data_IF_626131899702
#
_entry.id   IF_626131899702
#
_cell.length_a   1.000
_cell.length_b   1.000
_cell.length_c   1.000
_cell.angle_alpha   90.00
_cell.angle_beta   90.00
_cell.angle_gamma   90.00
#
_symmetry.space_group_name_H-M   'P 1'
#
loop_
_entity.id
_entity.type
_entity.pdbx_description
1 polymer ?
#
# COMPACT_ATOMS: atom_id res chain seq x y z
N UNK A 1 80.33 -1.92 -11.65
CA UNK A 1 78.93 -1.24 -11.78
C UNK A 1 78.01 -1.50 -11.02
N UNK A 2 78.02 -0.86 -9.95
CA UNK A 2 76.94 -0.83 -8.74
C UNK A 2 75.66 0.31 -8.24
N UNK A 3 75.03 0.13 -9.34
CA UNK A 3 73.62 1.54 -9.11
C UNK A 3 72.56 1.46 -9.97
N UNK A 4 72.82 0.64 -10.45
CA UNK A 4 71.33 0.34 -11.86
C UNK A 4 69.82 -0.53 -10.90
N UNK A 5 70.23 -1.51 -9.83
CA UNK A 5 69.31 -2.18 -9.14
C UNK A 5 68.27 -1.44 -8.11
N UNK A 6 69.20 -1.00 -7.59
CA UNK A 6 68.11 -0.16 -6.44
C UNK A 6 66.74 1.64 -6.93
N UNK A 7 66.74 2.02 -8.24
CA UNK A 7 66.64 2.44 -8.42
C UNK A 7 65.04 1.84 -8.73
N UNK A 8 64.47 0.89 -8.97
CA UNK A 8 63.50 0.29 -9.87
C UNK A 8 62.75 -0.69 -8.71
N UNK A 9 63.81 -0.98 -7.84
CA UNK A 9 62.77 -1.51 -6.45
C UNK A 9 61.90 -0.22 -5.68
N UNK A 10 62.21 1.41 -5.84
CA UNK A 10 61.77 1.86 -5.37
C UNK A 10 60.84 2.57 -5.90
N UNK A 11 60.83 2.64 -7.04
CA UNK A 11 59.60 2.94 -8.07
C UNK A 11 58.48 1.80 -7.79
N UNK A 12 58.81 0.45 -7.91
CA UNK A 12 57.25 -0.47 -7.90
C UNK A 12 57.29 -0.27 -6.21
N UNK A 13 57.36 -0.07 -5.19
CA UNK A 13 56.63 0.10 -3.89
C UNK A 13 55.59 1.87 -3.89
N UNK A 14 56.83 2.64 -4.60
CA UNK A 14 55.48 4.37 -5.18
C UNK A 14 54.33 4.08 -5.67
N UNK A 15 54.51 2.88 -6.86
CA UNK A 15 53.16 2.56 -7.42
C UNK A 15 52.14 1.76 -6.78
N UNK A 16 52.40 0.70 -5.32
CA UNK A 16 51.63 0.53 -4.66
C UNK A 16 50.99 1.21 -3.87
N UNK A 17 51.46 2.16 -3.19
CA UNK A 17 50.73 3.16 -1.80
C UNK A 17 50.21 4.56 -3.13
N UNK A 18 50.40 4.29 -3.97
CA UNK A 18 49.34 5.49 -5.00
C UNK A 18 47.67 5.30 -4.94
N UNK A 19 47.35 6.00 -3.74
CA UNK A 19 46.10 6.71 -3.70
C UNK A 19 44.80 5.63 -3.70
N UNK A 20 44.63 4.72 -2.76
CA UNK A 20 43.42 4.71 -2.28
C UNK A 20 42.74 5.82 -1.64
N UNK A 21 41.92 6.45 -1.98
CA UNK A 21 41.48 7.69 -1.53
C UNK A 21 40.67 7.24 -0.89
N UNK A 22 40.54 7.36 0.84
CA UNK A 22 39.59 7.05 1.51
C UNK A 22 37.93 7.38 1.31
N UNK A 23 37.78 7.93 0.15
CA UNK A 23 36.38 8.10 -0.37
C UNK A 23 36.16 7.17 -1.13
N UNK A 24 37.04 7.38 -1.92
CA UNK A 24 36.81 6.38 -3.10
C UNK A 24 36.59 4.65 -2.15
N UNK A 25 37.67 3.95 -1.15
CA UNK A 25 37.13 2.93 -0.47
C UNK A 25 36.27 2.89 -0.06
N UNK A 26 35.41 4.58 0.53
CA UNK A 26 34.24 4.60 1.39
C UNK A 26 33.21 3.89 0.56
N UNK A 27 33.30 4.85 -0.92
CA UNK A 27 32.39 4.48 -1.92
C UNK A 27 31.98 3.01 -1.87
N UNK A 28 33.58 2.77 -2.37
CA UNK A 28 33.37 0.98 -2.89
C UNK A 28 32.55 0.40 -2.12
N UNK A 29 33.27 0.50 -0.61
CA UNK A 29 32.81 -0.20 0.71
C UNK A 29 30.69 -0.03 0.40
N UNK A 30 30.32 1.46 -0.36
CA UNK A 30 28.90 1.70 -0.20
C UNK A 30 28.15 0.67 -1.32
N UNK A 31 29.20 0.89 -2.30
CA UNK A 31 28.83 -0.05 -3.84
C UNK A 31 29.02 -1.16 -3.30
N UNK A 32 30.04 -2.05 -3.22
CA UNK A 32 30.11 -3.57 -2.67
C UNK A 32 29.73 -4.42 -1.26
N UNK A 33 29.22 -2.91 -0.79
CA UNK A 33 28.35 -3.39 0.52
C UNK A 33 27.05 -4.55 0.45
N UNK A 34 26.98 -5.49 0.77
CA UNK A 34 25.69 -6.53 0.85
C UNK A 34 24.44 -5.45 0.89
N UNK A 35 23.88 -5.63 -0.42
CA UNK A 35 22.37 -4.45 0.03
C UNK A 35 21.67 -4.87 0.92
N UNK A 36 21.33 -3.91 1.63
CA UNK A 36 20.46 -4.34 3.17
C UNK A 36 19.74 -4.73 2.57
N UNK A 37 18.69 -6.26 3.09
CA UNK A 37 17.94 -6.49 2.99
C UNK A 37 16.44 -6.02 2.77
N UNK A 38 15.76 -6.11 2.10
CA UNK A 38 14.60 -5.16 1.86
C UNK A 38 13.52 -5.09 3.20
N UNK A 39 13.27 -3.24 3.15
CA UNK A 39 13.04 -3.40 4.58
C UNK A 39 12.05 -4.26 4.77
N UNK A 40 11.33 -4.70 4.39
CA UNK A 40 9.73 -5.53 4.51
C UNK A 40 10.94 -6.71 5.28
N UNK A 41 11.56 -7.41 5.02
CA UNK A 41 12.45 -8.61 5.13
C UNK A 41 13.29 -8.40 7.11
N UNK A 42 13.66 -6.83 6.95
CA UNK A 42 14.33 -6.30 8.26
C UNK A 42 13.37 -6.29 9.16
N UNK A 43 12.07 -5.79 8.65
CA UNK A 43 10.79 -5.72 9.44
C UNK A 43 10.70 -6.76 9.81
N UNK A 44 9.95 -8.04 9.12
CA UNK A 44 9.59 -9.04 9.21
C UNK A 44 10.70 -9.93 10.61
N UNK A 45 11.87 -9.62 10.94
CA UNK A 45 12.67 -9.49 11.69
C UNK A 45 12.93 -9.24 12.85
N UNK A 46 12.02 -7.99 13.26
CA UNK A 46 11.42 -7.32 14.31
C UNK A 46 10.95 -8.10 15.61
N UNK A 47 11.37 -8.33 16.58
CA UNK A 47 10.98 -9.28 17.46
C UNK A 47 9.54 -8.33 18.04
N UNK A 48 8.57 -8.31 18.08
CA UNK A 48 7.28 -7.84 19.06
C UNK A 48 6.64 -8.67 19.87
N UNK A 49 6.74 -8.49 21.07
CA UNK A 49 6.00 -9.33 22.06
C UNK A 49 5.25 -8.89 22.39
N UNK A 50 3.59 -9.96 21.86
CA UNK A 50 2.42 -9.89 21.40
C UNK A 50 2.01 -9.51 23.64
N UNK A 51 2.96 -10.00 24.23
CA UNK A 51 2.19 -9.86 25.74
C UNK A 51 2.26 -8.72 26.09
N UNK A 52 2.79 -7.36 25.54
CA UNK A 52 3.09 -6.46 25.63
C UNK A 52 2.55 -5.20 24.83
N UNK A 53 1.25 -5.98 23.90
CA UNK A 53 0.59 -5.04 23.42
C UNK A 53 -0.64 -4.11 23.80
N UNK A 54 -0.79 -4.88 25.24
CA UNK A 54 -1.52 -3.82 26.20
C UNK A 54 -1.40 -2.44 26.65
N UNK A 55 -0.13 -2.29 27.07
CA UNK A 55 0.45 -1.16 27.76
C UNK A 55 1.58 -0.80 26.75
N UNK A 56 1.58 -1.35 25.72
CA UNK A 56 2.78 -0.45 24.33
C UNK A 56 1.69 0.09 23.37
N UNK A 57 1.14 1.24 23.35
CA UNK A 57 0.16 2.22 22.04
C UNK A 57 1.32 1.65 20.79
N UNK A 58 2.92 1.43 20.67
CA UNK A 58 3.37 1.51 19.65
C UNK A 58 3.51 0.16 19.17
N UNK A 59 3.58 -1.07 19.76
CA UNK A 59 3.54 -2.26 19.51
C UNK A 59 2.18 -2.59 18.97
N UNK A 60 1.40 -2.04 19.75
CA UNK A 60 -0.12 -2.65 19.11
C UNK A 60 -0.01 -1.79 17.92
N UNK A 61 -0.28 -0.75 17.46
CA UNK A 61 -0.15 -0.29 16.12
C UNK A 61 1.05 -1.04 14.84
N UNK A 62 2.20 -1.27 15.57
CA UNK A 62 3.13 -1.73 14.69
C UNK A 62 2.46 -3.43 13.87
N UNK A 63 2.16 -3.97 15.10
CA UNK A 63 1.37 -5.64 14.66
C UNK A 63 0.31 -5.05 13.96
N UNK A 64 -0.81 -4.04 14.38
CA UNK A 64 -2.25 -4.02 13.63
C UNK A 64 -2.10 -3.57 12.38
N UNK A 65 -0.77 -2.57 11.97
CA UNK A 65 -0.42 -2.09 10.85
C UNK A 65 0.23 -3.18 9.95
N UNK A 66 0.85 -4.45 10.70
CA UNK A 66 1.64 -4.86 9.52
C UNK A 66 1.27 -4.94 7.81
N UNK A 67 2.37 -4.91 7.04
CA UNK A 67 1.52 -5.19 5.72
C UNK A 67 1.85 -6.64 4.86
N UNK A 68 1.49 -6.80 3.68
CA UNK A 68 1.22 -8.14 3.07
C UNK A 68 2.41 -8.79 3.45
N UNK A 69 3.48 -7.85 2.89
CA UNK A 69 4.76 -8.65 2.41
C UNK A 69 5.60 -8.81 3.80
N UNK A 70 5.50 -8.29 4.99
CA UNK A 70 5.79 -8.81 6.12
C UNK A 70 5.26 -9.69 6.62
N UNK A 71 3.85 -9.97 6.60
CA UNK A 71 2.76 -10.67 7.11
C UNK A 71 3.27 -12.28 6.31
N UNK A 72 3.67 -12.26 4.86
CA UNK A 72 4.50 -13.40 4.19
C UNK A 72 5.47 -14.00 4.74
N UNK A 73 6.43 -12.91 5.04
CA UNK A 73 7.81 -13.67 5.32
C UNK A 73 7.59 -14.02 6.66
N UNK A 74 6.89 -13.70 7.51
CA UNK A 74 6.61 -13.88 9.00
C UNK A 74 5.76 -15.54 9.26
N UNK A 75 5.04 -15.44 8.15
CA UNK A 75 4.18 -16.94 8.66
C UNK A 75 4.61 -17.47 7.13
N UNK A 76 5.07 -17.16 5.66
CA UNK A 76 4.76 -18.28 4.51
C UNK A 76 3.59 -18.00 4.38
N UNK A 77 3.42 -18.99 2.85
CA UNK A 77 2.44 -18.80 2.00
C UNK A 77 1.08 -18.72 3.16
N UNK A 78 -0.38 -18.01 2.72
CA UNK A 78 -1.52 -18.57 3.41
C UNK A 78 -2.52 -17.88 2.37
N UNK A 79 -3.87 -17.91 2.98
CA UNK A 79 -5.05 -17.45 2.20
C UNK A 79 -5.50 -16.36 3.26
N UNK A 80 -5.65 -14.89 3.20
CA UNK A 80 -6.21 -14.39 3.58
C UNK A 80 -7.53 -13.86 3.45
N UNK A 81 -8.90 -13.45 3.84
CA UNK A 81 -9.95 -13.27 3.52
C UNK A 81 -10.81 -12.26 4.18
N UNK A 82 -11.24 -11.11 4.16
CA UNK A 82 -12.28 -10.37 5.05
C UNK A 82 -13.26 -10.04 4.24
N UNK A 83 -14.34 -9.47 4.82
CA UNK A 83 -15.60 -8.95 4.74
C UNK A 83 -15.47 -7.62 5.48
N UNK A 84 -16.10 -6.30 4.99
CA UNK A 84 -16.31 -5.15 5.38
C UNK A 84 -17.76 -4.91 5.37
N UNK A 85 -18.52 -4.46 6.24
CA UNK A 85 -19.64 -3.82 5.73
C UNK A 85 -19.57 -2.61 6.22
N UNK A 86 -19.98 -1.39 5.84
CA UNK A 86 -20.54 -0.30 5.56
C UNK A 86 -21.63 0.13 5.66
N UNK A 87 -22.03 1.09 6.49
CA UNK A 87 -23.96 1.52 6.61
C UNK A 87 -23.83 3.38 6.93
N UNK A 88 -23.84 3.77 5.98
CA UNK A 88 -24.18 5.14 5.79
C UNK A 88 -25.34 5.91 6.44
N UNK A 89 -25.91 6.52 7.55
CA UNK A 89 -27.27 6.92 7.83
C UNK A 89 -26.77 8.33 7.90
N UNK A 90 -27.79 9.08 7.84
CA UNK A 90 -28.18 10.71 8.04
C UNK A 90 -28.50 10.99 9.54
N UNK A 91 -28.86 12.15 9.78
CA UNK A 91 -29.40 11.76 10.84
C UNK A 91 -30.83 11.33 11.49
N UNK A 92 -30.81 10.69 12.44
CA UNK A 92 -31.45 10.22 13.10
C UNK A 92 -32.05 8.99 12.53
N UNK A 93 -30.93 8.15 11.59
CA UNK A 93 -30.76 7.01 10.62
C UNK A 93 -31.80 7.59 9.99
N UNK A 94 -32.08 8.50 8.84
CA UNK A 94 -32.44 8.64 8.04
C UNK A 94 -31.68 7.95 6.79
N UNK A 95 -32.71 7.25 5.54
CA UNK A 95 -32.08 7.21 4.36
C UNK A 95 -30.95 6.47 4.24
N UNK A 96 -30.35 5.07 4.73
CA UNK A 96 -29.34 3.94 4.88
C UNK A 96 -28.74 4.03 3.88
N UNK A 97 -27.55 4.07 3.32
CA UNK A 97 -26.85 3.49 2.48
C UNK A 97 -25.43 2.40 2.88
N UNK A 98 -26.01 1.05 2.50
CA UNK A 98 -24.97 0.28 2.38
C UNK A 98 -24.02 -0.18 1.47
N UNK A 99 -22.76 -0.68 2.03
CA UNK A 99 -21.53 -0.73 0.83
C UNK A 99 -21.07 -2.39 1.87
N UNK A 100 -20.97 -3.50 0.73
CA UNK A 100 -20.38 -4.57 1.64
C UNK A 100 -19.19 -5.03 0.60
N UNK A 101 -18.05 -5.22 1.16
CA UNK A 101 -17.13 -5.40 0.45
C UNK A 101 -16.30 -6.73 1.03
N UNK A 102 -15.55 -7.52 -0.25
CA UNK A 102 -14.93 -8.76 0.19
C UNK A 102 -14.01 -8.71 -0.84
N UNK A 103 -12.72 -9.04 0.14
CA UNK A 103 -11.29 -9.19 0.12
C UNK A 103 -10.34 -10.57 -0.17
N UNK A 104 -9.98 -10.95 -0.93
CA UNK A 104 -9.25 -12.40 -0.92
C UNK A 104 -8.00 -12.34 -1.06
N UNK A 105 -6.93 -12.38 -0.43
CA UNK A 105 -5.21 -12.99 -1.06
C UNK A 105 -4.77 -14.04 -0.44
N UNK A 106 -4.48 -14.57 -1.67
CA UNK A 106 -3.20 -15.96 -1.89
C UNK A 106 -1.98 -15.69 -1.71
N UNK A 107 -1.21 -15.87 -0.94
CA UNK A 107 0.52 -15.42 -0.93
C UNK A 107 0.76 -16.85 -1.23
N UNK A 108 1.54 -16.63 -2.47
CA UNK A 108 2.72 -18.06 -2.59
C UNK A 108 3.81 -17.26 -1.60
N UNK A 109 5.11 -18.71 -2.05
CA UNK A 109 6.21 -17.99 -1.06
C UNK A 109 6.98 -16.44 -1.70
N UNK A 110 7.19 -15.89 -0.55
CA UNK A 110 8.53 -15.03 -0.53
C UNK A 110 7.25 -13.54 -0.87
N UNK A 111 7.54 -12.35 0.42
CA UNK A 111 6.91 -11.41 0.54
C UNK A 111 7.23 -10.73 -0.41
N UNK A 112 7.97 -9.87 -0.61
CA UNK A 112 8.47 -8.48 -1.83
C UNK A 112 7.79 -9.20 -3.19
N UNK A 113 8.01 -10.08 -3.88
CA UNK A 113 8.16 -10.29 -5.11
C UNK A 113 7.37 -11.96 -5.38
N UNK A 114 6.63 -12.13 -3.98
CA UNK A 114 6.31 -13.53 -4.54
C UNK A 114 5.28 -13.59 -4.96
N UNK A 115 4.74 -14.48 -5.78
CA UNK A 115 2.99 -14.76 -6.40
C UNK A 115 2.24 -14.30 -5.49
N UNK A 116 0.94 -13.79 -6.02
CA UNK A 116 -0.13 -13.78 -5.16
C UNK A 116 -1.58 -13.55 -5.99
N UNK A 117 -2.56 -14.00 -5.91
CA UNK A 117 -4.26 -13.87 -6.43
C UNK A 117 -4.61 -13.33 -5.46
N UNK A 118 -5.51 -11.62 -5.78
CA UNK A 118 -6.02 -11.34 -4.75
C UNK A 118 -7.42 -10.89 -5.65
N UNK A 119 -8.52 -10.78 -5.14
CA UNK A 119 -9.90 -10.42 -5.22
C UNK A 119 -10.28 -9.38 -4.66
N UNK A 120 -10.99 -8.20 -5.12
CA UNK A 120 -11.91 -7.54 -4.53
C UNK A 120 -12.77 -6.94 -5.04
N UNK A 121 -14.15 -7.27 -4.03
CA UNK A 121 -15.83 -7.36 -4.88
C UNK A 121 -16.35 -6.70 -3.87
N UNK A 122 -17.02 -5.81 -4.02
CA UNK A 122 -18.54 -5.57 -3.47
C UNK A 122 -20.03 -5.76 -4.51
N UNK A 123 -20.42 -5.51 -2.88
CA UNK A 123 -22.19 -5.22 -3.09
C UNK A 123 -23.01 -4.52 -3.89
N UNK A 124 -22.28 -3.87 -4.82
CA UNK A 124 -22.66 -3.07 -6.47
C UNK A 124 -22.20 -3.07 -7.23
N UNK A 125 -22.02 -4.19 -7.75
CA UNK A 125 -21.17 -5.02 -8.29
C UNK A 125 -19.79 -4.91 -9.69
N UNK A 126 -18.94 -3.73 -8.43
CA UNK A 126 -17.74 -3.50 -8.68
C UNK A 126 -16.60 -4.85 -8.10
N UNK A 127 -15.54 -4.72 -9.15
CA UNK A 127 -14.51 -5.68 -8.61
C UNK A 127 -13.58 -5.65 -9.50
N UNK A 128 -12.50 -6.29 -8.45
CA UNK A 128 -10.48 -5.96 -9.43
C UNK A 128 -10.22 -7.09 -8.71
N UNK A 129 -9.99 -8.09 -9.93
CA UNK A 129 -8.78 -9.22 -9.19
C UNK A 129 -7.56 -8.69 -9.71
N UNK A 130 -6.28 -9.28 -9.22
CA UNK A 130 -5.24 -9.15 -9.77
C UNK A 130 -4.20 -10.53 -8.97
N UNK A 131 -3.38 -10.72 -10.48
CA UNK A 131 -2.45 -11.88 -9.82
C UNK A 131 -0.94 -11.41 -10.40
N UNK A 132 -0.35 -11.60 -9.49
CA UNK A 132 1.28 -11.67 -9.91
C UNK A 132 1.64 -13.40 -9.95
N UNK A 133 2.22 -13.78 -10.76
CA UNK A 133 2.73 -15.32 -10.85
C UNK A 133 4.02 -15.30 -12.13
N UNK A 134 5.00 -15.78 -11.42
CA UNK A 134 6.45 -15.42 -11.65
C UNK A 134 6.81 -14.29 -12.22
N UNK A 135 6.58 -13.32 -11.71
CA UNK A 135 6.80 -11.77 -11.94
C UNK A 135 6.18 -11.14 -12.94
N UNK A 136 5.09 -12.10 -13.46
CA UNK A 136 3.76 -11.14 -14.36
C UNK A 136 2.80 -10.86 -13.89
N UNK A 137 2.40 -9.87 -13.97
CA UNK A 137 0.90 -8.90 -13.32
C UNK A 137 -0.01 -9.26 -14.09
N UNK A 138 -1.22 -9.79 -14.02
CA UNK A 138 -2.50 -9.95 -14.78
C UNK A 138 -3.61 -9.57 -13.68
N UNK A 139 -4.27 -8.37 -14.67
CA UNK A 139 -5.55 -7.79 -13.87
C UNK A 139 -6.86 -7.89 -14.59
N UNK A 140 -7.81 -7.55 -13.86
CA UNK A 140 -9.33 -7.93 -14.47
C UNK A 140 -10.12 -6.67 -13.45
N UNK A 141 -11.14 -5.91 -14.34
CA UNK A 141 -12.58 -6.42 -13.85
C UNK A 141 -13.27 -7.20 -13.19
N UNK A 142 -14.31 -7.79 -12.31
CA UNK A 142 -14.96 -8.24 -12.46
C UNK A 142 -15.19 -9.54 -13.28
N UNK A 143 -16.12 -8.36 -14.59
CA UNK A 143 -17.00 -9.04 -15.99
C UNK A 143 -15.68 -9.40 -17.28
N UNK A 144 -14.57 -8.22 -16.64
CA UNK A 144 -13.55 -8.43 -17.74
C UNK A 144 -12.39 -9.41 -18.00
N UNK A 145 -12.27 -9.38 -19.42
CA UNK A 145 -10.73 -10.50 -19.53
C UNK A 145 -9.80 -9.98 -18.80
N UNK A 146 -8.92 -11.26 -18.29
CA UNK A 146 -7.43 -10.67 -17.85
C UNK A 146 -6.76 -9.93 -18.85
N UNK A 147 -5.79 -9.41 -18.46
CA UNK A 147 -4.90 -8.39 -19.05
C UNK A 147 -3.96 -8.54 -18.47
N UNK A 148 -2.75 -9.09 -19.23
CA UNK A 148 -0.95 -8.76 -19.10
C UNK A 148 -0.98 -7.68 -18.85
N UNK A 149 -0.14 -7.27 -17.36
CA UNK A 149 0.49 -5.69 -17.54
C UNK A 149 1.99 -5.98 -17.36
N UNK A 150 2.57 -5.51 -19.08
CA UNK A 150 4.01 -5.45 -18.77
C UNK A 150 4.53 -4.43 -18.19
N UNK A 151 4.17 -3.47 -17.42
CA UNK A 151 5.00 -2.22 -17.17
C UNK A 151 3.98 -2.22 -15.60
N UNK A 152 4.17 -2.74 -14.60
CA UNK A 152 3.66 -2.95 -13.74
C UNK A 152 4.43 -1.59 -12.81
N UNK A 153 3.46 -0.66 -12.56
CA UNK A 153 3.92 0.94 -11.93
C UNK A 153 3.70 0.73 -10.67
N UNK A 154 3.75 -0.37 -10.25
CA UNK A 154 3.22 -0.60 -8.72
C UNK A 154 1.44 -0.96 -8.25
N UNK A 155 1.05 -1.22 -9.27
CA UNK A 155 -0.44 -1.83 -9.41
C UNK A 155 -0.87 -2.84 -8.14
N UNK A 156 0.52 -3.96 -8.48
CA UNK A 156 0.52 -4.88 -8.09
C UNK A 156 0.69 -4.97 -6.20
N UNK A 157 1.46 -4.18 -5.97
CA UNK A 157 1.74 -3.61 -4.65
C UNK A 157 0.65 -3.17 -3.93
N UNK A 158 0.15 -2.15 -4.65
CA UNK A 158 -0.99 -1.25 -4.05
C UNK A 158 -1.91 -1.87 -4.10
N UNK A 159 -2.52 -2.94 -5.00
CA UNK A 159 -3.63 -3.67 -5.03
C UNK A 159 -3.43 -4.59 -3.82
N UNK A 160 -2.34 -5.22 -3.56
CA UNK A 160 -2.22 -6.15 -2.58
C UNK A 160 -1.82 -5.44 -1.49
N UNK A 161 -1.67 -4.27 -0.83
CA UNK A 161 -1.56 -3.39 -0.26
C UNK A 161 -2.90 -2.77 0.13
N UNK A 162 -4.55 -2.78 -0.30
CA UNK A 162 -5.26 -2.32 -0.80
C UNK A 162 -6.01 -3.95 -0.09
N UNK A 163 -5.95 -5.20 -0.21
CA UNK A 163 -6.69 -5.90 -0.21
C UNK A 163 -6.24 -7.07 1.35
N UNK A 164 -5.36 -6.05 1.86
CA UNK A 164 -5.23 -6.88 3.58
C UNK A 164 -4.75 -5.54 3.94
N UNK A 165 -5.16 -4.57 3.70
CA UNK A 165 -5.21 -3.12 4.70
C UNK A 165 -6.56 -3.30 5.24
N UNK A 166 -7.51 -3.58 5.72
CA UNK A 166 -8.68 -3.90 6.26
C UNK A 166 -8.37 -3.42 7.68
N UNK A 167 -7.56 -3.52 8.45
CA UNK A 167 -7.82 -3.50 10.10
C UNK A 167 -6.78 -1.86 10.06
N UNK A 168 -5.67 -1.92 9.06
CA UNK A 168 -5.17 -0.37 8.81
C UNK A 168 -5.99 0.62 8.88
N UNK A 169 -6.98 0.10 8.28
CA UNK A 169 -7.73 1.58 7.43
C UNK A 169 -9.30 1.69 8.75
N UNK A 170 -9.39 0.58 9.05
CA UNK A 170 -10.64 0.59 10.11
C UNK A 170 -9.40 1.95 11.31
N UNK A 171 -8.66 1.18 11.77
CA UNK A 171 -7.22 1.89 12.85
C UNK A 171 -7.16 3.32 12.32
N UNK A 172 -6.93 4.15 11.14
CA UNK A 172 -7.39 5.00 10.64
C UNK A 172 -8.40 6.03 11.00
N UNK A 173 -9.61 4.89 10.11
CA UNK A 173 -10.87 5.61 10.44
C UNK A 173 -11.14 5.84 12.05
N UNK A 174 -10.73 5.70 12.61
CA UNK A 174 -10.89 5.20 14.42
C UNK A 174 -9.57 6.16 14.86
N UNK A 175 -8.83 6.79 14.53
CA UNK A 175 -7.81 7.71 15.22
C UNK A 175 -6.67 7.32 15.38
N UNK A 176 -6.59 6.05 15.37
CA UNK A 176 -5.78 5.19 15.66
C UNK A 176 -6.09 4.89 17.22
N UNK A 177 -7.67 4.81 17.35
CA UNK A 177 -7.81 4.62 19.01
C UNK A 177 -8.45 3.55 19.54
N UNK A 178 -7.78 2.16 18.18
CA UNK A 178 -7.90 0.90 19.00
C UNK A 178 -7.16 0.43 20.11
N UNK A 179 -7.90 0.13 21.20
CA UNK A 179 -7.53 -0.18 22.37
C UNK A 179 -7.61 -1.96 22.51
N UNK A 180 -6.31 -2.24 22.57
CA UNK A 180 -6.45 -3.91 23.37
C UNK A 180 -5.53 -3.98 24.36
N UNK A 181 -7.46 -5.65 24.97
CA UNK A 181 -7.24 -5.82 26.22
C UNK A 181 -6.92 -7.18 26.30
N UNK A 182 -6.03 -7.82 27.25
CA UNK A 182 -5.10 -9.29 26.80
C UNK A 182 -6.93 -9.86 27.73
N UNK A 183 -7.07 -11.19 26.63
CA UNK A 183 -7.93 -12.10 26.92
C UNK A 183 -7.75 -13.31 26.94
N UNK A 184 -6.50 -14.05 26.99
CA UNK A 184 -5.87 -15.36 27.45
C UNK A 184 -5.26 -15.48 26.04
N UNK A 185 -4.86 -16.94 25.47
CA UNK A 185 -4.52 -17.33 24.61
C UNK A 185 -5.57 -18.54 23.94
N UNK A 186 -5.55 -19.02 22.56
CA UNK A 186 -6.02 -19.65 21.73
C UNK A 186 -5.45 -20.51 20.81
N UNK A 187 -6.33 -21.62 20.64
CA UNK A 187 -5.09 -22.05 19.37
C UNK A 187 -6.16 -21.90 18.00
N UNK A 188 -4.96 -21.07 17.03
CA UNK A 188 -6.07 -21.03 15.73
C UNK A 188 -5.15 -21.20 14.40
N UNK A 189 -5.68 -22.77 13.64
CA UNK A 189 -4.89 -22.87 12.45
C UNK A 189 -3.47 -24.14 13.04
N UNK A 190 -3.64 -24.71 14.21
CA UNK A 190 -2.85 -25.05 14.52
C UNK A 190 -1.56 -24.39 15.81
N UNK A 191 -2.23 -22.78 15.56
CA UNK A 191 -0.92 -22.34 16.63
C UNK A 191 -1.29 -21.48 17.23
N UNK A 192 -0.52 -21.56 18.45
CA UNK A 192 -0.88 -20.56 19.74
C UNK A 192 -0.98 -18.66 19.09
N UNK A 193 -2.10 -18.39 19.71
CA UNK A 193 -2.10 -16.72 19.53
C UNK A 193 -2.82 -16.85 20.97
N UNK A 194 -2.25 -15.49 21.32
CA UNK A 194 -2.86 -14.33 22.20
C UNK A 194 -4.45 -13.70 21.56
N UNK A 195 -5.43 -14.11 22.38
CA UNK A 195 -6.87 -13.59 22.13
C UNK A 195 -6.58 -11.83 22.94
N UNK A 196 -7.22 -10.65 21.86
CA UNK A 196 -7.25 -9.13 22.57
C UNK A 196 -8.86 -9.08 22.43
N UNK A 197 -9.26 -8.59 23.90
CA UNK A 197 -10.79 -7.69 23.47
C UNK A 197 -10.42 -6.28 22.86
N UNK A 198 -11.25 -5.84 22.18
CA UNK A 198 -10.78 -4.34 20.88
C UNK A 198 -12.27 -4.19 21.72
N UNK A 199 -11.77 -2.63 22.27
CA UNK A 199 -12.29 -1.35 23.09
C UNK A 199 -11.73 -0.02 22.13
N UNK A 200 -12.95 0.88 22.29
CA UNK A 200 -12.49 2.60 21.79
C UNK A 200 -11.22 3.25 22.70
N UNK A 201 -10.13 3.22 22.89
CA UNK A 201 -9.16 3.78 23.48
C UNK A 201 -9.61 5.39 23.52
N UNK A 202 -8.73 6.00 24.14
CA UNK A 202 -9.22 7.57 24.42
C UNK A 202 -8.57 8.08 23.23
N UNK A 203 -9.01 9.46 23.28
CA UNK A 203 -7.93 10.19 22.19
C UNK A 203 -6.94 10.64 22.41
N UNK A 204 -6.00 10.49 21.39
CA UNK A 204 -4.39 10.25 21.53
C UNK A 204 -4.56 11.92 21.44
N UNK A 205 -4.33 12.74 22.50
CA UNK A 205 -2.93 13.83 21.96
C UNK A 205 -2.23 13.57 20.98
N UNK A 206 -2.14 14.41 19.99
CA UNK A 206 -1.65 14.18 19.16
C UNK A 206 -0.19 14.43 19.05
N UNK A 207 0.96 13.87 18.66
CA UNK A 207 2.37 14.26 18.53
C UNK A 207 2.40 15.30 17.84
N UNK A 208 3.08 16.03 18.27
CA UNK A 208 4.15 17.56 17.89
C UNK A 208 3.87 17.02 15.99
N UNK A 209 2.96 17.65 15.42
CA UNK A 209 2.49 17.29 14.09
C UNK A 209 3.54 17.33 13.39
N UNK A 210 4.47 16.36 12.48
CA UNK A 210 5.50 16.86 11.70
C UNK A 210 5.24 17.69 10.66
N UNK A 211 5.75 18.45 10.57
CA UNK A 211 5.29 19.93 9.43
C UNK A 211 5.01 19.41 8.44
N UNK A 212 4.24 18.40 8.02
CA UNK A 212 3.56 18.10 6.22
C UNK A 212 3.49 19.48 5.68
N UNK A 213 4.29 19.33 4.47
CA UNK A 213 3.62 20.20 3.60
C UNK A 213 1.65 20.73 3.75
N UNK A 214 1.70 22.19 3.74
CA UNK A 214 -0.02 22.69 3.53
C UNK A 214 -0.57 21.87 2.80
N UNK A 215 -1.46 20.97 3.14
CA UNK A 215 -2.31 20.05 2.44
C UNK A 215 -2.96 21.05 1.14
N UNK A 216 -2.85 20.50 0.29
CA UNK A 216 -3.65 21.19 -1.46
C UNK A 216 -4.81 21.73 -1.19
N UNK A 217 -5.26 22.14 -0.88
CA UNK A 217 -6.69 22.85 -0.83
C UNK A 217 -7.60 23.22 -2.37
N UNK A 218 -7.92 22.97 -3.09
CA UNK A 218 -8.64 23.02 -4.35
C UNK A 218 -9.51 24.52 -4.13
N UNK A 219 -9.38 25.38 -4.71
CA UNK A 219 -9.75 26.40 -3.97
C UNK A 219 -10.98 26.61 -4.76
N UNK A 220 -11.30 25.34 -5.56
CA UNK A 220 -13.04 25.56 -6.20
C UNK A 220 -13.15 24.01 -6.12
N UNK A 221 -13.27 23.21 -4.44
CA UNK A 221 -13.47 21.69 -4.54
C UNK A 221 -15.23 21.98 -4.85
N UNK A 222 -15.67 20.82 -5.58
CA UNK A 222 -16.97 20.55 -5.77
C UNK A 222 -17.70 19.71 -4.25
N UNK A 223 -19.01 19.73 -4.66
CA UNK A 223 -19.44 19.41 -3.34
C UNK A 223 -18.96 18.23 -2.83
N UNK A 224 -18.73 16.68 -3.58
CA UNK A 224 -17.96 15.56 -2.93
C UNK A 224 -16.71 15.56 -2.33
N UNK A 225 -15.94 16.46 -2.81
CA UNK A 225 -14.87 16.59 -2.74
C UNK A 225 -15.19 17.71 -1.49
N UNK A 226 -15.78 18.56 -0.78
CA UNK A 226 -16.20 19.03 0.30
C UNK A 226 -16.30 18.09 1.38
N UNK A 227 -17.79 17.48 1.44
CA UNK A 227 -18.09 16.21 1.81
C UNK A 227 -16.87 15.40 2.22
N UNK A 228 -16.38 14.77 1.40
CA UNK A 228 -15.40 13.99 1.90
C UNK A 228 -14.36 14.66 3.13
N UNK A 229 -13.94 15.61 2.83
CA UNK A 229 -12.99 16.70 3.85
C UNK A 229 -13.56 16.81 4.81
N UNK A 230 -15.16 16.94 4.96
CA UNK A 230 -15.69 17.32 6.33
C UNK A 230 -15.68 16.00 6.99
N UNK A 231 -16.00 15.12 6.44
CA UNK A 231 -16.00 13.49 6.81
C UNK A 231 -15.21 13.42 7.60
N UNK A 232 -13.30 13.57 7.63
CA UNK A 232 -12.27 13.17 7.86
C UNK A 232 -11.96 14.06 9.17
N UNK A 233 -12.67 15.43 8.85
CA UNK A 233 -11.99 16.47 9.70
C UNK A 233 -12.94 16.38 10.85
N UNK A 234 -14.62 16.14 10.19
CA UNK A 234 -15.10 15.80 11.96
C UNK A 234 -15.37 14.33 12.38
N UNK A 235 -15.20 13.71 11.63
CA UNK A 235 -15.48 12.29 12.40
C UNK A 235 -15.29 12.10 13.68
N UNK A 236 -16.00 11.37 14.68
CA UNK A 236 -16.09 11.04 15.81
C UNK A 236 -16.68 9.58 16.15
N UNK A 237 -15.55 8.73 16.76
CA UNK A 237 -15.19 7.92 16.49
C UNK A 237 -16.11 7.41 18.25
N UNK A 238 -17.42 6.70 18.64
CA UNK A 238 -18.50 7.04 19.16
C UNK A 238 -18.32 5.37 20.49
N UNK A 239 -18.21 4.77 19.20
CA UNK A 239 -18.20 2.84 19.52
C UNK A 239 -17.04 2.39 19.07
N UNK A 240 -16.28 0.93 19.54
CA UNK A 240 -15.45 0.07 19.03
C UNK A 240 -15.42 -1.08 20.29
N UNK A 241 -15.91 -2.00 19.48
CA UNK A 241 -15.35 -3.71 20.14
C UNK A 241 -15.39 -4.51 19.22
N UNK A 242 -14.82 -5.45 19.97
CA UNK A 242 -14.57 -6.55 18.90
C UNK A 242 -13.61 -7.77 19.95
N UNK A 243 -12.95 -8.52 18.45
CA UNK A 243 -11.62 -9.41 19.13
C UNK A 243 -10.72 -9.70 17.75
N UNK A 244 -9.57 -9.33 18.61
CA UNK A 244 -8.39 -9.48 17.72
C UNK A 244 -7.11 -10.80 17.95
N UNK A 245 -6.76 -11.81 17.07
CA UNK A 245 -6.33 -13.17 17.59
C UNK A 245 -4.84 -13.04 16.63
N UNK A 246 -3.44 -12.36 17.52
CA UNK A 246 -2.15 -11.89 17.55
C UNK A 246 -1.42 -13.55 17.37
N UNK A 247 -0.74 -13.95 16.42
CA UNK A 247 -0.26 -15.08 16.37
C UNK A 247 1.51 -14.86 17.69
N UNK A 248 1.00 -16.06 18.67
CA UNK A 248 2.48 -15.88 19.75
C UNK A 248 3.79 -15.81 19.15
N UNK A 249 4.43 -16.38 18.04
CA UNK A 249 5.59 -16.63 17.47
C UNK A 249 6.14 -15.38 16.27
N UNK A 250 4.93 -15.34 15.73
CA UNK A 250 5.41 -14.13 14.62
C UNK A 250 4.44 -12.71 15.09
N UNK A 251 3.26 -12.77 15.49
CA UNK A 251 2.93 -11.41 16.01
C UNK A 251 2.14 -11.02 15.07
N UNK A 252 1.90 -11.85 13.86
CA UNK A 252 1.03 -11.13 12.98
C UNK A 252 -0.50 -11.68 13.62
N UNK A 253 -1.59 -10.95 12.96
CA UNK A 253 -2.90 -10.69 13.42
C UNK A 253 -3.43 -11.94 12.26
N UNK A 254 -3.81 -13.04 13.07
CA UNK A 254 -4.68 -14.41 12.65
C UNK A 254 -6.14 -14.42 11.98
N UNK A 255 -6.64 -13.42 12.85
CA UNK A 255 -8.39 -13.21 12.92
C UNK A 255 -8.08 -11.69 13.67
N UNK A 256 -9.59 -10.95 12.99
CA UNK A 256 -9.67 -9.59 13.74
C UNK A 256 -11.58 -10.04 13.48
N UNK A 257 -12.45 -9.31 14.23
CA UNK A 257 -13.63 -9.18 14.40
C UNK A 257 -13.95 -8.17 14.70
N UNK A 258 -13.63 -6.89 14.19
CA UNK A 258 -14.52 -5.73 14.80
C UNK A 258 -16.04 -4.98 14.16
N UNK A 259 -16.77 -4.34 15.06
CA UNK A 259 -17.76 -3.34 15.35
C UNK A 259 -17.62 -2.00 15.88
N UNK A 260 -17.57 -1.35 14.94
CA UNK A 260 -17.47 0.24 15.25
C UNK A 260 -18.17 1.10 14.40
N UNK A 261 -18.65 2.10 15.49
CA UNK A 261 -19.63 2.95 14.65
C UNK A 261 -19.10 4.85 15.14
N UNK A 262 -19.02 5.24 14.27
CA UNK A 262 -18.69 6.97 13.78
C UNK A 262 -19.15 7.76 13.63
N UNK A 263 -19.86 8.72 14.58
CA UNK A 263 -20.62 9.85 14.33
C UNK A 263 -19.72 11.30 13.28
N UNK A 264 -20.32 11.29 12.33
CA UNK A 264 -19.95 13.12 11.69
C UNK A 264 -21.15 14.17 11.96
N UNK A 265 -20.67 15.10 12.74
CA UNK A 265 -21.40 16.36 12.73
C UNK A 265 -21.90 17.22 11.71
N UNK A 266 -22.91 17.45 11.22
CA UNK A 266 -22.66 18.71 10.60
C UNK A 266 -22.62 20.31 11.13
N UNK A 267 -21.91 21.42 10.53
CA UNK A 267 -22.07 22.64 11.05
C UNK A 267 -23.03 23.20 11.35
N UNK A 268 -24.18 22.41 11.11
CA UNK A 268 -25.27 23.52 11.56
C UNK A 268 -26.51 23.17 12.04
N UNK A 269 -26.41 21.30 12.46
CA UNK A 269 -26.84 20.44 12.76
C UNK A 269 -26.00 19.59 14.25
N UNK A 270 -26.52 19.68 15.65
CA UNK A 270 -26.04 18.64 16.41
C UNK A 270 -26.15 17.39 16.02
N UNK A 271 -27.39 16.94 15.59
CA UNK A 271 -27.52 15.62 14.84
C UNK A 271 -26.35 15.09 14.09
N UNK A 272 -25.85 14.09 14.50
CA UNK A 272 -24.82 13.67 13.36
C UNK A 272 -25.18 12.65 12.23
N UNK A 273 -24.59 12.70 11.15
CA UNK A 273 -24.87 11.56 10.44
C UNK A 273 -24.14 10.80 11.38
N UNK A 274 -24.36 9.13 10.71
CA UNK A 274 -23.53 8.00 11.60
C UNK A 274 -22.88 7.27 10.42
N UNK A 275 -21.67 6.43 10.58
CA UNK A 275 -21.16 5.82 10.01
C UNK A 275 -20.85 4.38 10.71
N UNK A 276 -22.06 2.91 10.40
CA UNK A 276 -21.37 1.93 11.27
C UNK A 276 -20.78 1.22 10.30
N UNK A 277 -19.91 0.64 11.34
CA UNK A 277 -18.59 -0.44 10.01
C UNK A 277 -18.67 -2.05 11.09
N UNK A 278 -18.50 -2.77 10.29
CA UNK A 278 -17.89 -4.05 10.56
C UNK A 278 -16.55 -4.67 9.79
N UNK A 279 -15.98 -5.19 10.29
CA UNK A 279 -14.82 -5.82 9.59
C UNK A 279 -14.55 -7.42 10.17
N UNK A 280 -14.79 -8.97 9.77
CA UNK A 280 -14.59 -10.20 9.67
C UNK A 280 -13.13 -10.53 9.02
N UNK A 281 -12.12 -10.51 9.24
CA UNK A 281 -11.18 -10.94 8.74
C UNK A 281 -10.26 -12.01 9.36
N UNK A 282 -10.09 -13.24 8.72
CA UNK A 282 -9.29 -14.37 9.09
C UNK A 282 -7.96 -14.74 8.20
N UNK A 283 -6.67 -15.39 8.59
CA UNK A 283 -6.00 -15.98 7.63
C UNK A 283 -5.74 -17.55 7.85
N UNK A 284 -5.58 -18.54 6.61
CA UNK A 284 -6.01 -20.06 6.57
C UNK A 284 -4.99 -20.19 6.04
N UNK A 285 -5.19 -21.60 5.93
CA UNK A 285 -3.63 -22.51 5.16
C UNK A 285 -2.66 -21.96 5.42
N UNK A 286 -2.35 -21.54 6.29
CA UNK A 286 -0.78 -21.05 6.98
C UNK A 286 0.26 -22.55 6.32
N UNK A 287 1.19 -21.78 5.97
CA UNK A 287 2.83 -22.57 5.34
C UNK A 287 2.21 -23.26 4.12
N UNK A 288 0.84 -23.40 3.54
CA UNK A 288 0.35 -24.56 2.70
C UNK A 288 1.21 -23.72 0.70
N UNK A 289 1.79 -23.80 0.04
CA UNK A 289 2.30 -23.08 -1.02
C UNK A 289 1.11 -23.40 -2.11
N UNK A 290 0.07 -22.43 -2.52
CA UNK A 290 -1.15 -22.13 -3.47
C UNK A 290 -0.30 -23.02 -4.79
N UNK A 291 0.59 -23.10 -4.89
CA UNK A 291 1.31 -22.99 -6.26
C UNK A 291 0.55 -22.31 -7.46
N UNK A 292 0.38 -21.33 -7.59
CA UNK A 292 -0.22 -20.07 -8.40
C UNK A 292 0.07 -20.42 -9.72
N UNK A 293 -0.81 -20.53 -10.72
CA UNK A 293 -0.69 -20.23 -12.24
C UNK A 293 -0.84 -19.02 -11.99
N UNK A 294 -0.20 -18.79 -13.67
CA UNK A 294 -1.27 -17.28 -14.68
C UNK A 294 -2.75 -17.80 -15.05
N UNK A 295 -3.37 -16.55 -15.25
CA UNK A 295 -4.76 -16.64 -16.06
C UNK A 295 -4.50 -17.93 -17.42
N UNK A 296 -5.33 -18.60 -17.62
CA UNK A 296 -5.61 -19.78 -18.63
C UNK A 296 -5.64 -19.04 -19.76
N UNK A 297 -6.75 -17.81 -20.15
CA UNK A 297 -7.21 -16.94 -21.18
C UNK A 297 -6.58 -15.63 -20.94
N UNK A 298 -5.89 -14.70 -21.17
CA UNK A 298 -5.66 -13.26 -21.01
C UNK A 298 -4.96 -12.28 -22.52
N UNK A 299 -5.31 -11.19 -22.45
CA UNK A 299 -5.02 -10.36 -23.30
C UNK A 299 -3.57 -10.27 -23.16
N UNK A 300 -2.76 -10.47 -23.98
CA UNK A 300 -1.68 -9.23 -24.01
C UNK A 300 -1.68 -8.21 -23.88
N UNK A 301 -0.86 -7.56 -22.82
CA UNK A 301 -0.30 -5.91 -22.94
C UNK A 301 0.15 -5.37 -24.48
N UNK A 302 -0.60 -4.54 -25.48
CA UNK A 302 -0.79 -4.03 -26.44
C UNK A 302 0.13 -2.71 -26.21
N UNK A 303 1.48 -2.29 -26.68
CA UNK A 303 2.23 -1.32 -26.33
C UNK A 303 1.27 -0.17 -26.67
N UNK A 304 1.00 0.75 -25.97
CA UNK A 304 0.29 1.70 -26.41
C UNK A 304 0.98 2.44 -27.49
N UNK A 305 0.84 3.22 -28.66
CA UNK A 305 1.20 3.68 -29.62
C UNK A 305 2.00 4.99 -29.59
N UNK A 306 3.21 5.00 -29.41
CA UNK A 306 3.78 5.95 -28.62
C UNK A 306 3.75 6.91 -29.11
N UNK A 307 2.94 7.64 -29.82
CA UNK A 307 2.45 9.03 -29.95
C UNK A 307 1.22 8.87 -30.75
N UNK A 308 0.79 10.30 -30.72
CA UNK A 308 -0.68 10.77 -31.49
C UNK A 308 -0.40 10.07 -32.99
N UNK A 309 0.30 10.10 -33.69
CA UNK A 309 0.11 9.42 -35.14
C UNK A 309 0.04 8.03 -35.46
N UNK A 310 0.73 6.74 -33.88
CA UNK A 310 0.56 5.89 -34.37
C UNK A 310 -0.55 5.28 -33.40
N UNK A 311 -1.34 6.15 -33.01
CA UNK A 311 -2.37 6.29 -32.27
C UNK A 311 -3.86 6.00 -33.31
N UNK A 312 -3.72 7.18 -34.37
CA UNK A 312 -4.48 7.82 -35.38
C UNK A 312 -4.31 6.41 -36.54
N UNK A 313 -3.22 6.38 -36.69
CA UNK A 313 -2.93 5.01 -37.65
C UNK A 313 -3.51 3.71 -37.04
N UNK A 314 -2.99 3.12 -35.36
CA UNK A 314 -4.10 2.35 -35.33
C UNK A 314 -5.49 2.22 -35.09
N UNK A 315 -6.08 3.30 -34.78
CA UNK A 315 -7.64 3.16 -34.90
C UNK A 315 -7.95 3.97 -36.14
N UNK A 316 -7.26 3.40 -37.27
CA UNK A 316 -7.82 3.56 -38.74
C UNK A 316 -8.17 5.15 -39.29
N UNK A 317 -7.93 6.18 -38.20
CA UNK A 317 -8.30 7.75 -38.04
C UNK A 317 -7.38 8.44 -38.70
N UNK A 318 -7.95 9.19 -40.67
CA UNK A 318 -6.92 9.75 -41.30
C UNK A 318 -6.42 10.61 -40.81
N UNK A 319 -5.13 10.99 -41.10
CA UNK A 319 -4.20 12.47 -40.63
C UNK A 319 -4.50 13.27 -41.41
N UNK A 320 -5.42 14.17 -40.90
CA UNK A 320 -6.01 15.92 -42.00
C UNK A 320 -4.29 16.48 -42.05
N UNK A 321 -3.89 16.19 -43.30
CA UNK A 321 -2.59 16.87 -43.50
C UNK A 321 -2.71 18.54 -43.64
N UNK A 322 -1.76 19.10 -42.82
CA UNK A 322 -1.55 20.21 -42.74
C UNK A 322 -1.80 21.15 -44.08
N UNK A 323 -3.18 22.04 -43.99
CA UNK A 323 -3.58 22.37 -45.23
C UNK A 323 -4.99 22.16 -45.76
N UNK A 324 -5.35 20.97 -45.24
CA UNK A 324 -6.81 20.11 -45.82
C UNK A 324 -8.22 20.70 -45.32
N UNK A 325 -8.04 20.95 -43.61
CA UNK A 325 -9.61 21.81 -42.97
C UNK A 325 -9.86 23.30 -43.77
N UNK A 326 -10.47 23.46 -44.60
CA UNK A 326 -11.46 24.20 -44.46
C UNK A 326 -12.90 24.12 -42.83
N UNK A 327 -12.36 25.43 -42.03
CA UNK A 327 -13.25 25.73 -41.15
C UNK A 327 -12.35 25.11 -39.59
N UNK A 328 -11.81 25.88 -38.82
CA UNK A 328 -12.04 26.59 -37.58
C UNK A 328 -10.82 27.48 -37.19
N UNK A 329 -10.55 28.11 -36.71
CA UNK A 329 -9.13 28.82 -36.70
C UNK A 329 -8.54 28.51 -34.89
N UNK A 330 -7.14 27.89 -35.73
CA UNK A 330 -5.82 27.39 -34.98
C UNK A 330 -5.60 28.61 -33.95
N UNK A 331 -5.74 28.30 -32.94
CA UNK A 331 -4.59 29.67 -32.27
C UNK A 331 -3.21 29.15 -32.63
N UNK A 332 -2.35 30.51 -32.71
CA UNK A 332 -1.25 30.42 -33.56
C UNK A 332 -0.06 29.53 -32.97
N UNK A 333 0.59 29.25 -33.75
CA UNK A 333 2.09 28.86 -33.34
C UNK A 333 2.94 29.83 -32.49
N UNK A 334 3.51 29.91 -31.60
CA UNK A 334 4.60 30.70 -31.12
C UNK A 334 4.72 31.40 -29.95
N UNK A 335 4.53 30.63 -28.68
CA UNK A 335 5.32 31.16 -27.69
C UNK A 335 7.17 31.08 -27.72
N UNK A 336 7.94 31.40 -27.50
CA UNK A 336 9.53 31.23 -27.23
C UNK A 336 9.69 30.19 -26.23
N UNK A 337 10.06 29.39 -25.60
CA UNK A 337 10.83 28.31 -24.97
C UNK A 337 11.77 29.80 -23.74
N UNK A 338 11.41 29.52 -22.64
CA UNK A 338 12.49 30.77 -21.83
C UNK A 338 13.79 29.94 -21.66
N UNK A 339 14.86 31.02 -22.22
CA UNK A 339 15.99 30.19 -21.90
C UNK A 339 16.67 30.33 -20.72
N UNK A 340 17.75 29.72 -20.42
CA UNK A 340 18.38 29.28 -19.00
C UNK A 340 19.15 30.62 -18.87
N UNK A 341 19.06 31.65 -18.02
CA UNK A 341 19.76 32.13 -17.07
C UNK A 341 20.50 31.88 -16.04
N UNK A 342 21.59 31.29 -16.51
CA UNK A 342 22.98 30.86 -15.66
C UNK A 342 23.46 32.53 -14.83
N UNK A 343 24.28 32.45 -13.63
CA UNK A 343 24.69 33.44 -12.86
C UNK A 343 25.35 34.65 -13.68
N UNK A 344 24.93 35.33 -12.00
CA UNK A 344 26.16 35.99 -12.21
C UNK A 344 25.50 38.13 -11.39
N UNK A 345 25.00 38.27 -10.03
CA UNK A 345 26.19 39.03 -9.52
C UNK A 345 25.95 38.64 -7.92
#
# INVERSE_FOLDING_TARGET
MRSLTKSAALALVLAATGCSDPVDKAAKARIFSPEDPPKVVASAKEKLPPEDVADNPQVSRRILGMDAAEVTERLGPHFFQSTLSYEWAGPNGNNPVKLTETRSFRAGPGGVNGDFHGVLENSRDQGLEVMRVKGQVFARNRYGPYRQRLRDRGMAERTRTELTGAIRDFDSLFQGRIKLTPAGTVTHEGRTAWKYNVSLGAPQEGGTPKKMPAAFTPKNADETTKRRANFFTHRLPRSLEGEVLVDSATSVVLKARLDGRIGVPQEKTPEAAELRMTLESSLTDIGKDPALQPPQDFLPDADKPQGIADALDHFGIPRTKAGDSTGTPGAAAGAPEPEDEAEGN
#
